data_IF_164444681850
#
_entry.id   IF_164444681850
#
_cell.length_a   1.000
_cell.length_b   1.000
_cell.length_c   1.000
_cell.angle_alpha   90.00
_cell.angle_beta   90.00
_cell.angle_gamma   90.00
#
_symmetry.space_group_name_H-M   'P 1'
#
loop_
_entity.id
_entity.type
_entity.pdbx_description
1 polymer ?
#
# COMPACT_ATOMS: atom_id res chain seq x y z
N UNK A 1 -14.13 44.22 26.66
CA UNK A 1 -13.13 43.79 25.94
C UNK A 1 -13.02 42.25 25.75
N UNK A 2 -13.62 41.92 24.18
CA UNK A 2 -13.67 40.00 23.75
C UNK A 2 -12.15 39.55 23.86
N UNK A 3 -12.02 38.84 24.88
CA UNK A 3 -10.99 38.23 24.37
C UNK A 3 -11.12 37.26 23.74
N UNK A 4 -10.96 37.57 22.07
CA UNK A 4 -10.53 36.64 20.78
C UNK A 4 -9.60 35.71 21.13
N UNK A 5 -10.06 34.53 21.67
CA UNK A 5 -9.52 33.40 21.32
C UNK A 5 -8.87 32.68 20.07
N UNK A 6 -8.20 33.44 19.30
CA UNK A 6 -7.54 32.95 18.00
C UNK A 6 -7.26 31.32 18.64
N UNK A 7 -7.80 30.62 18.15
CA UNK A 7 -7.86 28.94 18.29
C UNK A 7 -7.24 28.71 16.64
N UNK A 8 -5.63 28.51 16.86
CA UNK A 8 -4.89 28.01 15.51
C UNK A 8 -5.92 26.47 15.38
N UNK A 9 -6.46 27.10 14.10
CA UNK A 9 -7.03 25.90 13.64
C UNK A 9 -5.71 25.32 12.59
N UNK A 10 -5.77 24.09 13.64
CA UNK A 10 -4.24 23.36 12.60
C UNK A 10 -5.23 22.45 11.88
N UNK A 11 -5.42 22.37 10.42
CA UNK A 11 -6.10 22.27 9.38
C UNK A 11 -6.25 20.36 9.11
N UNK A 12 -5.19 20.26 9.90
CA UNK A 12 -4.50 18.74 9.70
C UNK A 12 -5.05 17.48 9.93
N UNK A 13 -5.80 17.83 11.04
CA UNK A 13 -5.83 16.53 12.39
C UNK A 13 -7.40 16.55 12.91
N UNK A 14 -8.53 16.55 11.95
CA UNK A 14 -10.02 16.36 12.32
C UNK A 14 -9.20 15.17 13.30
N UNK A 15 -9.98 15.34 14.46
CA UNK A 15 -10.16 14.20 15.38
C UNK A 15 -11.18 13.45 14.55
N UNK A 16 -10.46 11.98 15.00
CA UNK A 16 -10.90 10.58 14.62
C UNK A 16 -11.23 9.79 15.98
N UNK A 17 -12.28 9.03 15.76
CA UNK A 17 -12.45 8.43 17.06
C UNK A 17 -12.51 6.51 16.39
N UNK A 18 -12.13 5.60 17.40
CA UNK A 18 -12.49 4.07 16.74
C UNK A 18 -13.55 3.78 17.22
N UNK A 19 -14.27 3.03 16.12
CA UNK A 19 -15.60 2.27 16.23
C UNK A 19 -15.22 0.83 16.15
N UNK A 20 -15.53 0.03 16.96
CA UNK A 20 -16.06 -1.58 16.49
C UNK A 20 -16.62 -2.05 15.69
N UNK A 21 -16.56 -2.60 14.54
CA UNK A 21 -17.32 -3.03 13.18
C UNK A 21 -17.78 -4.94 13.95
N UNK A 22 -16.49 -5.26 15.00
CA UNK A 22 -16.80 -6.73 15.65
C UNK A 22 -18.22 -7.02 16.67
N UNK A 23 -18.23 -8.28 16.75
CA UNK A 23 -19.00 -8.63 17.90
C UNK A 23 -18.32 -9.03 19.02
N UNK A 24 -17.80 -8.19 20.16
CA UNK A 24 -17.71 -8.29 20.97
C UNK A 24 -15.90 -8.72 21.22
N UNK A 25 -16.23 -10.17 20.87
CA UNK A 25 -14.71 -11.07 21.33
C UNK A 25 -13.96 -10.90 20.25
N UNK A 26 -14.05 -10.46 18.94
CA UNK A 26 -13.35 -9.66 17.77
C UNK A 26 -13.51 -8.40 17.91
N UNK A 27 -12.21 -7.55 17.86
CA UNK A 27 -12.04 -6.28 17.61
C UNK A 27 -11.34 -6.44 16.03
N UNK A 28 -12.87 -4.99 15.36
CA UNK A 28 -12.74 -5.30 13.98
C UNK A 28 -12.66 -3.06 13.63
N UNK A 29 -11.79 -3.05 14.20
CA UNK A 29 -11.57 -1.47 14.52
C UNK A 29 -11.16 -0.63 13.40
N UNK A 30 -12.24 0.34 13.06
CA UNK A 30 -12.02 1.37 12.06
C UNK A 30 -11.96 3.03 12.23
N UNK A 31 -11.31 4.10 11.79
CA UNK A 31 -11.53 5.39 12.24
C UNK A 31 -12.44 5.93 11.24
N UNK A 32 -13.28 6.89 12.43
CA UNK A 32 -14.53 7.88 11.56
C UNK A 32 -14.23 8.97 12.14
N UNK A 33 -14.78 10.51 11.65
CA UNK A 33 -14.21 11.55 11.80
C UNK A 33 -15.44 12.14 12.80
N UNK A 34 -14.92 12.67 14.00
CA UNK A 34 -15.85 13.31 14.87
C UNK A 34 -16.82 14.64 14.50
N UNK A 35 -16.36 14.96 13.19
CA UNK A 35 -17.38 16.20 12.84
C UNK A 35 -18.66 15.82 11.98
N UNK A 36 -19.11 14.50 11.80
CA UNK A 36 -20.25 14.25 11.27
C UNK A 36 -21.74 14.33 12.39
N UNK A 37 -22.59 14.49 11.74
CA UNK A 37 -23.90 14.69 12.40
C UNK A 37 -24.29 13.39 12.98
N UNK A 38 -25.10 13.49 13.84
CA UNK A 38 -24.97 11.75 14.76
C UNK A 38 -25.95 11.11 13.79
N UNK A 39 -27.07 11.73 12.66
CA UNK A 39 -27.64 11.27 11.98
C UNK A 39 -26.95 10.59 10.91
N UNK A 40 -25.93 11.14 9.84
CA UNK A 40 -24.66 10.96 9.20
C UNK A 40 -23.95 9.84 9.66
N UNK A 41 -23.34 9.90 10.86
CA UNK A 41 -22.79 9.15 11.60
C UNK A 41 -23.04 7.71 11.48
N UNK A 42 -24.78 7.49 12.39
CA UNK A 42 -25.19 6.59 11.98
C UNK A 42 -25.24 5.63 11.16
N UNK A 43 -25.68 6.44 10.09
CA UNK A 43 -25.54 5.85 8.65
C UNK A 43 -24.56 5.17 7.98
N UNK A 44 -23.10 5.90 8.26
CA UNK A 44 -21.64 5.28 7.89
C UNK A 44 -21.67 4.24 8.65
N UNK A 45 -21.93 3.75 9.98
CA UNK A 45 -21.66 3.10 11.01
C UNK A 45 -22.82 1.99 10.53
N UNK A 46 -23.61 1.87 10.38
CA UNK A 46 -24.69 0.52 9.65
C UNK A 46 -24.07 0.31 8.40
N UNK A 47 -23.17 1.19 7.38
CA UNK A 47 -22.61 0.75 6.22
C UNK A 47 -21.67 0.51 6.46
N UNK A 48 -21.07 0.46 7.26
CA UNK A 48 -19.45 0.13 7.44
C UNK A 48 -19.57 -1.54 8.16
N UNK A 49 -20.72 -1.77 8.88
CA UNK A 49 -20.67 -3.07 9.56
C UNK A 49 -21.29 -4.08 8.54
N UNK A 50 -22.64 -3.62 7.25
CA UNK A 50 -22.75 -4.11 6.05
C UNK A 50 -21.62 -4.91 5.41
N UNK A 51 -20.70 -4.09 5.21
CA UNK A 51 -19.22 -4.35 4.89
C UNK A 51 -18.08 -4.36 5.54
N UNK A 52 -18.34 -5.23 7.05
CA UNK A 52 -17.03 -5.63 7.39
C UNK A 52 -16.41 -6.68 6.60
N UNK A 53 -16.65 -7.27 5.73
CA UNK A 53 -16.15 -8.62 5.06
C UNK A 53 -15.08 -7.99 4.09
N UNK A 54 -15.45 -6.56 3.95
CA UNK A 54 -14.43 -5.50 2.38
C UNK A 54 -13.19 -5.40 3.08
N UNK A 55 -12.65 -5.44 4.61
CA UNK A 55 -11.30 -5.29 4.98
C UNK A 55 -10.82 -6.74 5.84
N UNK A 56 -9.65 -6.60 5.19
CA UNK A 56 -8.78 -7.74 5.57
C UNK A 56 -7.99 -7.16 7.30
N UNK A 57 -8.46 -7.97 8.28
CA UNK A 57 -8.32 -8.08 8.77
C UNK A 57 -6.87 -8.86 9.69
N UNK A 58 -6.53 -9.58 8.39
CA UNK A 58 -5.04 -10.69 8.28
C UNK A 58 -4.94 -10.77 7.14
N UNK A 59 -3.59 -11.42 6.69
CA UNK A 59 -3.37 -11.85 5.30
C UNK A 59 -3.53 -12.98 4.98
N UNK A 60 -4.61 -14.03 5.64
CA UNK A 60 -5.05 -15.03 5.39
C UNK A 60 -6.94 -14.60 5.03
N UNK A 61 -7.22 -13.25 4.89
CA UNK A 61 -8.12 -12.83 4.81
C UNK A 61 -8.32 -12.16 3.19
N UNK A 62 -7.04 -12.45 2.55
CA UNK A 62 -7.05 -11.83 1.33
C UNK A 62 -6.90 -12.99 0.41
N UNK A 63 -7.95 -13.12 -0.40
CA UNK A 63 -8.24 -13.92 -1.56
C UNK A 63 -7.45 -13.14 -2.51
N UNK A 64 -6.98 -13.93 -3.67
CA UNK A 64 -5.52 -13.41 -4.64
C UNK A 64 -7.12 -13.09 -5.68
N UNK A 65 -6.73 -11.81 -6.27
CA UNK A 65 -7.61 -11.76 -7.75
C UNK A 65 -7.39 -12.43 -8.81
N UNK A 66 -8.19 -12.76 -9.39
CA UNK A 66 -8.72 -13.88 -10.57
C UNK A 66 -8.10 -13.87 -11.55
N UNK A 67 -6.96 -15.01 -11.80
CA UNK A 67 -5.89 -15.14 -12.36
C UNK A 67 -6.21 -14.39 -13.92
N UNK A 68 -7.85 -14.81 -14.39
CA UNK A 68 -7.78 -14.53 -15.59
C UNK A 68 -8.21 -13.35 -16.52
N UNK A 69 -8.26 -12.40 -15.26
CA UNK A 69 -8.39 -10.45 -15.40
C UNK A 69 -7.14 -10.16 -14.94
N UNK A 70 -6.14 -10.17 -14.15
CA UNK A 70 -4.61 -10.13 -13.89
C UNK A 70 -3.82 -10.94 -13.32
N UNK A 71 -2.69 -10.72 -14.00
CA UNK A 71 -1.55 -11.58 -13.65
C UNK A 71 -0.31 -10.56 -13.72
N UNK A 72 0.86 -10.79 -12.62
CA UNK A 72 1.70 -9.42 -13.39
C UNK A 72 2.63 -10.18 -14.02
N UNK A 73 3.20 -10.00 -14.66
CA UNK A 73 3.94 -10.34 -15.82
C UNK A 73 5.40 -9.75 -16.06
N UNK A 74 6.59 -9.98 -16.05
CA UNK A 74 7.97 -9.99 -15.68
C UNK A 74 8.50 -10.16 -17.10
N UNK A 75 8.49 -9.57 -18.24
CA UNK A 75 8.81 -9.34 -18.97
C UNK A 75 10.24 -9.36 -19.59
N UNK A 76 11.32 -9.64 -19.79
CA UNK A 76 12.85 -9.83 -19.73
C UNK A 76 13.21 -9.02 -21.29
N UNK A 77 14.29 -8.18 -21.59
CA UNK A 77 14.96 -7.90 -22.67
C UNK A 77 15.77 -9.21 -23.24
N UNK A 78 15.56 -9.49 -24.62
CA UNK A 78 16.00 -11.00 -25.15
C UNK A 78 17.28 -11.33 -25.18
N UNK A 79 18.38 -10.00 -24.93
CA UNK A 79 19.71 -10.29 -24.77
C UNK A 79 20.08 -10.48 -23.06
N UNK A 80 19.26 -10.08 -22.01
CA UNK A 80 19.63 -10.15 -20.86
C UNK A 80 20.00 -11.13 -20.29
N UNK A 81 21.44 -10.86 -19.68
CA UNK A 81 22.06 -12.24 -18.58
C UNK A 81 21.24 -12.03 -17.41
N UNK A 82 21.25 -13.58 -16.64
CA UNK A 82 20.81 -13.45 -15.27
C UNK A 82 21.64 -12.89 -14.39
N UNK A 83 21.19 -12.35 -13.21
CA UNK A 83 22.19 -11.94 -12.46
C UNK A 83 22.02 -12.55 -11.17
N UNK A 84 22.65 -13.40 -10.52
CA UNK A 84 23.03 -13.81 -8.85
C UNK A 84 23.48 -12.89 -7.92
N UNK A 85 23.01 -12.07 -6.91
CA UNK A 85 23.77 -11.50 -6.39
C UNK A 85 24.40 -12.37 -4.94
N UNK A 86 25.45 -12.45 -4.46
CA UNK A 86 25.95 -12.94 -3.41
C UNK A 86 25.07 -12.33 -2.19
N UNK A 87 24.98 -13.68 -1.38
CA UNK A 87 23.93 -13.46 -0.07
C UNK A 87 25.08 -12.21 0.77
N UNK A 88 24.23 -11.39 1.28
CA UNK A 88 24.73 -10.42 2.27
C UNK A 88 25.00 -10.55 3.66
N UNK A 89 25.99 -10.68 4.23
CA UNK A 89 26.33 -10.56 5.80
C UNK A 89 25.39 -9.58 6.50
N UNK A 90 24.05 -10.19 7.38
CA UNK A 90 23.73 -9.06 8.21
C UNK A 90 23.99 -9.40 9.91
N UNK A 91 23.50 -8.63 10.50
CA UNK A 91 23.33 -8.58 12.00
C UNK A 91 22.70 -9.89 12.38
N UNK A 92 22.56 -10.46 13.74
CA UNK A 92 21.63 -11.81 14.17
C UNK A 92 20.59 -11.52 14.30
N UNK A 93 20.53 -10.44 14.97
CA UNK A 93 19.21 -9.61 15.14
C UNK A 93 18.30 -9.50 14.42
N UNK A 94 18.41 -9.24 13.12
CA UNK A 94 17.53 -8.30 11.90
C UNK A 94 17.61 -9.88 10.99
N UNK A 95 18.53 -11.06 11.31
CA UNK A 95 18.08 -12.35 10.44
C UNK A 95 17.04 -12.86 11.17
N UNK A 96 17.11 -12.64 12.35
CA UNK A 96 15.74 -13.37 12.65
C UNK A 96 15.15 -12.33 12.74
N UNK A 97 14.31 -11.59 12.87
CA UNK A 97 13.47 -10.76 12.15
C UNK A 97 12.86 -10.66 10.91
N UNK A 98 13.81 -11.08 9.73
CA UNK A 98 13.64 -11.49 7.98
C UNK A 98 13.00 -12.96 8.57
N UNK A 99 13.62 -13.93 9.41
CA UNK A 99 12.92 -15.00 9.22
C UNK A 99 11.42 -15.41 9.66
N UNK A 100 11.37 -14.96 10.73
CA UNK A 100 10.00 -14.48 11.07
C UNK A 100 8.90 -13.69 9.80
N UNK A 101 9.83 -12.77 9.24
CA UNK A 101 8.64 -12.10 8.06
C UNK A 101 8.74 -13.24 6.95
N UNK A 102 9.73 -13.81 6.28
CA UNK A 102 9.44 -15.20 5.62
C UNK A 102 8.77 -16.01 6.13
N UNK A 103 8.72 -16.58 6.93
CA UNK A 103 8.14 -17.58 7.54
C UNK A 103 6.88 -16.93 7.08
N UNK A 104 6.25 -16.03 8.26
CA UNK A 104 5.02 -15.34 7.71
C UNK A 104 4.27 -15.26 6.32
N UNK A 105 5.23 -14.72 5.48
CA UNK A 105 4.64 -14.51 4.17
C UNK A 105 4.49 -15.95 3.37
N UNK A 106 5.21 -17.14 3.52
CA UNK A 106 5.57 -18.38 3.23
C UNK A 106 3.78 -19.44 3.77
N UNK A 107 4.22 -18.86 5.21
CA UNK A 107 2.56 -19.94 5.78
C UNK A 107 1.29 -19.33 5.09
N UNK A 108 1.41 -17.45 4.92
CA UNK A 108 0.43 -17.05 4.15
C UNK A 108 0.19 -17.69 2.79
N UNK A 109 1.44 -18.20 2.27
CA UNK A 109 1.30 -18.77 0.47
C UNK A 109 2.25 -17.93 -0.37
N UNK A 110 2.11 -16.61 0.02
CA UNK A 110 2.82 -15.38 -0.96
C UNK A 110 4.06 -16.13 -1.55
N UNK A 111 4.46 -16.92 -0.76
CA UNK A 111 6.52 -17.32 -1.16
C UNK A 111 6.38 -18.78 -1.56
N UNK A 112 7.21 -19.06 -2.64
CA UNK A 112 7.45 -20.96 -2.32
C UNK A 112 8.78 -20.95 -2.62
N UNK A 113 9.47 -21.93 -2.50
CA UNK A 113 11.32 -22.23 -2.42
C UNK A 113 11.20 -22.53 -4.12
N UNK A 114 12.43 -21.59 -4.09
CA UNK A 114 12.97 -22.07 -5.90
C UNK A 114 14.02 -22.50 -5.96
N UNK A 115 14.06 -23.81 -6.96
CA UNK A 115 15.15 -24.27 -7.17
C UNK A 115 16.15 -24.07 -8.20
N UNK A 116 17.12 -24.19 -8.35
CA UNK A 116 18.26 -23.87 -9.29
C UNK A 116 17.71 -22.53 -9.74
N UNK A 117 17.80 -21.50 -9.18
CA UNK A 117 16.92 -20.02 -9.82
C UNK A 117 17.97 -19.54 -10.13
N UNK A 118 17.37 -19.03 -11.72
CA UNK A 118 18.73 -17.87 -12.81
C UNK A 118 18.66 -16.71 -12.13
N UNK A 119 17.67 -16.02 -11.70
CA UNK A 119 17.74 -14.64 -11.13
C UNK A 119 17.58 -14.80 -9.72
N UNK A 120 19.12 -14.18 -8.62
CA UNK A 120 18.75 -13.95 -7.15
C UNK A 120 19.17 -12.82 -6.54
N UNK A 121 17.97 -11.97 -6.08
CA UNK A 121 18.21 -10.73 -5.34
C UNK A 121 18.33 -10.69 -3.89
N UNK A 122 19.21 -9.97 -3.08
CA UNK A 122 19.16 -9.75 -2.39
C UNK A 122 18.02 -8.81 -0.82
N UNK A 123 17.54 -9.17 0.15
CA UNK A 123 16.53 -8.78 1.09
C UNK A 123 17.62 -7.28 1.78
N UNK A 124 16.70 -6.77 1.33
CA UNK A 124 17.11 -4.99 1.90
C UNK A 124 16.45 -5.21 2.93
N UNK A 125 16.43 -5.32 4.82
CA UNK A 125 15.24 -4.86 5.75
C UNK A 125 15.25 -3.65 5.90
N UNK A 126 13.90 -3.09 6.38
CA UNK A 126 13.59 -1.79 6.68
C UNK A 126 13.24 -1.98 7.81
N UNK A 127 13.74 -0.81 8.89
CA UNK A 127 13.11 -1.32 9.96
C UNK A 127 11.96 -0.52 10.35
N UNK A 128 11.13 -1.04 10.62
CA UNK A 128 9.59 -0.19 10.99
C UNK A 128 9.49 0.65 12.25
N UNK A 129 8.78 1.74 12.71
CA UNK A 129 8.51 2.35 13.93
C UNK A 129 8.20 1.39 14.87
N UNK A 130 6.99 0.40 14.47
CA UNK A 130 6.79 -0.28 15.35
C UNK A 130 7.57 -1.71 15.59
N UNK A 131 9.18 -1.62 15.45
CA UNK A 131 9.97 -2.43 15.76
C UNK A 131 9.91 -3.75 14.79
N UNK A 132 8.79 -3.75 14.13
CA UNK A 132 9.47 -4.82 13.00
C UNK A 132 9.95 -4.60 12.00
N UNK A 133 9.99 -5.48 10.91
CA UNK A 133 10.61 -5.21 9.73
C UNK A 133 10.26 -5.37 8.57
N UNK A 134 10.22 -4.40 7.42
CA UNK A 134 10.05 -4.63 6.27
C UNK A 134 10.86 -5.09 5.42
N UNK A 135 10.22 -6.34 4.99
CA UNK A 135 11.36 -6.86 3.77
C UNK A 135 10.77 -6.38 2.39
N UNK A 136 12.43 -5.50 2.32
CA UNK A 136 12.29 -5.03 0.61
C UNK A 136 13.48 -6.10 -0.07
N UNK A 137 12.76 -5.98 -1.31
CA UNK A 137 13.70 -7.27 -1.83
C UNK A 137 14.68 -6.08 -3.39
N UNK A 138 15.73 -6.07 -3.18
CA UNK A 138 16.85 -5.70 -3.98
C UNK A 138 16.72 -5.88 -5.79
N UNK A 139 15.53 -5.72 -6.31
CA UNK A 139 15.19 -6.05 -7.77
C UNK A 139 16.11 -5.10 -8.79
N UNK A 140 17.13 -4.44 -8.09
CA UNK A 140 17.67 -3.03 -9.17
C UNK A 140 18.32 -3.81 -10.47
N UNK A 141 18.95 -5.33 -10.47
CA UNK A 141 19.19 -5.85 -11.50
C UNK A 141 18.11 -6.24 -12.34
N UNK A 142 16.96 -6.75 -11.41
CA UNK A 142 15.69 -7.90 -12.32
C UNK A 142 15.12 -6.43 -13.12
N UNK A 143 15.08 -5.46 -12.66
CA UNK A 143 14.05 -4.13 -12.82
C UNK A 143 15.24 -3.41 -14.46
N UNK A 144 16.55 -3.43 -14.30
CA UNK A 144 17.01 -3.23 -15.20
C UNK A 144 17.12 -4.06 -16.51
N UNK A 145 16.37 -5.14 -16.20
CA UNK A 145 16.51 -5.80 -17.68
C UNK A 145 15.10 -6.50 -17.85
N UNK A 146 14.00 -5.87 -17.41
CA UNK A 146 12.86 -5.54 -17.72
C UNK A 146 12.37 -4.21 -18.61
N UNK A 147 11.62 -4.35 -19.69
CA UNK A 147 11.21 -3.19 -19.99
C UNK A 147 10.31 -2.50 -19.63
N UNK A 148 10.30 -0.99 -19.70
CA UNK A 148 9.25 -0.45 -18.79
C UNK A 148 8.01 -0.57 -19.22
N UNK A 149 6.54 -0.63 -18.78
CA UNK A 149 5.15 -0.06 -19.25
C UNK A 149 5.14 0.97 -18.98
N UNK A 150 4.35 1.39 -19.77
CA UNK A 150 4.17 2.91 -20.46
C UNK A 150 2.53 2.99 -20.26
N UNK A 151 1.86 2.40 -19.45
CA UNK A 151 0.53 2.41 -18.80
C UNK A 151 0.43 3.93 -18.01
N UNK A 152 -0.01 4.54 -18.60
CA UNK A 152 -0.68 6.12 -17.95
C UNK A 152 -1.02 5.73 -16.71
N UNK A 153 -0.50 6.35 -15.58
CA UNK A 153 -0.83 6.85 -14.33
C UNK A 153 -1.44 7.99 -14.27
N UNK A 154 -2.62 8.11 -13.30
CA UNK A 154 -3.26 9.12 -13.60
C UNK A 154 -2.26 10.56 -13.01
N UNK A 155 -2.29 11.46 -13.32
CA UNK A 155 -1.28 12.74 -12.31
C UNK A 155 -1.83 13.36 -11.68
N UNK A 156 -1.18 13.23 -10.63
CA UNK A 156 -1.23 13.52 -8.92
C UNK A 156 -2.07 14.90 -9.00
N UNK A 157 -1.64 15.92 -10.02
CA UNK A 157 -2.78 17.02 -9.42
C UNK A 157 -3.79 17.28 -9.43
N UNK A 158 -4.52 16.37 -10.91
CA UNK A 158 -5.73 16.18 -11.36
C UNK A 158 -6.76 15.09 -10.05
N UNK A 159 -5.97 13.92 -9.98
CA UNK A 159 -6.58 13.94 -8.69
C UNK A 159 -7.03 14.47 -7.57
N UNK A 160 -5.46 15.20 -7.13
CA UNK A 160 -5.87 16.17 -5.89
C UNK A 160 -6.92 17.00 -6.79
N UNK A 161 -7.12 17.68 -7.61
CA UNK A 161 -7.78 18.99 -7.79
C UNK A 161 -9.20 18.57 -8.07
N UNK A 162 -9.22 16.92 -8.43
CA UNK A 162 -10.53 16.72 -8.94
C UNK A 162 -11.50 16.65 -7.43
N UNK A 163 -10.92 16.00 -6.19
CA UNK A 163 -10.72 15.98 -4.57
C UNK A 163 -11.20 17.04 -3.87
N UNK A 164 -10.73 17.77 -4.40
CA UNK A 164 -10.69 19.30 -3.46
C UNK A 164 -12.19 19.77 -3.45
N UNK A 165 -12.57 20.54 -2.74
CA UNK A 165 -13.83 21.21 -2.20
C UNK A 165 -15.07 20.47 -2.27
N UNK A 166 -14.81 19.07 -2.06
CA UNK A 166 -16.15 18.24 -1.29
C UNK A 166 -16.09 18.80 0.34
N UNK A 167 -17.36 18.57 1.01
CA UNK A 167 -17.12 18.88 2.30
C UNK A 167 -17.08 17.50 2.90
N UNK A 168 -16.80 15.98 2.42
CA UNK A 168 -16.42 15.11 3.14
C UNK A 168 -16.10 13.90 2.45
N UNK A 169 -14.92 13.12 3.05
CA UNK A 169 -13.94 12.33 2.37
C UNK A 169 -14.31 11.33 3.41
N UNK A 170 -13.81 10.30 2.51
CA UNK A 170 -13.19 8.55 3.11
C UNK A 170 -11.48 8.29 2.62
N UNK A 171 -10.82 8.18 3.52
CA UNK A 171 -9.37 7.92 2.62
C UNK A 171 -9.55 6.52 3.09
N UNK A 172 -9.26 5.77 2.00
CA UNK A 172 -9.29 3.87 2.11
C UNK A 172 -7.89 4.08 1.75
N UNK A 173 -7.32 2.56 2.15
CA UNK A 173 -5.60 2.12 1.71
C UNK A 173 -6.17 0.80 1.70
N UNK A 174 -5.75 0.44 0.95
CA UNK A 174 -5.75 -1.57 0.30
C UNK A 174 -5.10 -2.38 1.14
N UNK A 175 -4.85 -2.94 1.50
CA UNK A 175 -3.85 -3.77 2.59
C UNK A 175 -3.34 -4.81 1.30
N UNK A 176 -2.00 -4.10 1.60
CA UNK A 176 -1.39 -4.87 0.43
C UNK A 176 -1.46 -5.45 -0.85
N UNK A 177 -1.77 -4.19 -1.35
CA UNK A 177 -2.74 -4.40 -2.76
C UNK A 177 -1.92 -5.35 -3.51
N UNK A 178 -0.55 -4.93 -3.74
CA UNK A 178 0.13 -5.77 -5.03
C UNK A 178 0.13 -7.45 -4.80
N UNK A 179 0.04 -7.31 -2.97
CA UNK A 179 0.44 -8.96 -2.84
C UNK A 179 -0.94 -9.77 -3.64
N UNK A 180 -2.32 -8.96 -3.80
CA UNK A 180 -3.38 -9.60 -4.09
C UNK A 180 -3.56 -10.06 -5.73
N UNK A 181 -2.89 -9.43 -6.70
CA UNK A 181 -2.25 -10.17 -7.47
C UNK A 181 -1.38 -11.10 -7.89
N UNK A 182 -1.61 -12.17 -8.60
CA UNK A 182 -0.76 -13.25 -8.29
C UNK A 182 0.40 -12.79 -9.68
N UNK A 183 1.29 -13.63 -9.27
CA UNK A 183 2.28 -13.66 -10.75
C UNK A 183 2.59 -14.52 -11.57
N UNK A 184 2.70 -13.96 -12.86
CA UNK A 184 2.25 -14.83 -13.44
C UNK A 184 3.37 -16.33 -13.43
N UNK A 185 2.94 -18.05 -13.44
CA UNK A 185 3.96 -18.77 -13.19
C UNK A 185 5.39 -19.24 -14.35
N UNK A 186 5.39 -18.55 -15.29
CA UNK A 186 6.46 -18.35 -15.40
C UNK A 186 7.27 -17.67 -15.04
N UNK A 187 7.04 -16.11 -14.43
CA UNK A 187 8.14 -15.34 -14.12
C UNK A 187 8.07 -14.90 -13.06
N UNK A 188 7.53 -16.50 -12.04
CA UNK A 188 7.27 -16.53 -10.30
C UNK A 188 9.09 -16.51 -10.22
N UNK A 189 9.66 -17.47 -10.72
CA UNK A 189 11.28 -17.47 -10.28
C UNK A 189 12.03 -16.47 -10.73
N UNK A 190 11.54 -15.77 -11.40
CA UNK A 190 12.35 -14.07 -11.97
C UNK A 190 12.59 -13.22 -10.16
N UNK A 191 11.83 -13.34 -9.87
CA UNK A 191 11.45 -12.57 -8.16
C UNK A 191 12.42 -13.31 -7.10
N UNK A 192 12.99 -14.94 -7.37
CA UNK A 192 13.86 -15.04 -6.12
C UNK A 192 15.00 -14.62 -5.94
N UNK A 193 14.72 -14.66 -4.23
CA UNK A 193 15.85 -13.83 -3.02
C UNK A 193 16.30 -14.55 -2.39
N UNK A 194 17.16 -14.83 -1.98
CA UNK A 194 18.29 -15.35 -1.24
C UNK A 194 18.18 -14.88 0.11
N UNK A 195 17.98 -16.16 1.48
CA UNK A 195 18.51 -15.86 3.00
C UNK A 195 19.24 -17.14 3.27
N UNK A 196 19.64 -17.04 4.70
CA UNK A 196 20.76 -17.59 5.23
C UNK A 196 19.88 -19.50 5.03
N UNK A 197 18.35 -19.63 5.02
CA UNK A 197 17.50 -20.75 4.95
C UNK A 197 17.48 -20.97 3.92
N UNK A 198 17.86 -20.63 2.78
CA UNK A 198 17.08 -20.91 0.85
C UNK A 198 17.00 -19.65 0.19
N UNK A 199 16.76 -20.35 -0.66
CA UNK A 199 16.06 -19.28 -1.58
C UNK A 199 14.48 -19.35 -1.84
N UNK A 200 13.81 -18.27 -1.91
CA UNK A 200 12.30 -18.27 -2.22
C UNK A 200 11.88 -16.98 -3.37
N UNK A 201 10.80 -17.55 -3.47
CA UNK A 201 10.38 -17.18 -5.08
C UNK A 201 8.52 -16.40 -4.47
N UNK A 202 8.30 -15.30 -5.59
CA UNK A 202 6.55 -14.83 -4.91
C UNK A 202 5.91 -15.41 -5.86
N UNK A 203 4.99 -15.82 -5.81
CA UNK A 203 3.63 -16.10 -6.08
C UNK A 203 3.16 -14.93 -6.34
N UNK A 204 2.95 -13.84 -5.59
CA UNK A 204 2.00 -13.11 -5.68
C UNK A 204 2.88 -11.53 -6.00
N UNK A 205 2.58 -10.58 -6.98
CA UNK A 205 2.93 -9.78 -8.05
C UNK A 205 4.08 -8.90 -5.77
N UNK A 206 5.53 -9.11 -5.50
CA UNK A 206 6.23 -7.76 -4.60
C UNK A 206 6.26 -6.56 -5.17
N UNK A 207 6.46 -6.12 -4.20
CA UNK A 207 6.85 -4.81 -3.35
C UNK A 207 8.31 -4.83 -4.62
N UNK A 208 8.47 -3.34 -5.33
CA UNK A 208 10.19 -3.35 -5.80
C UNK A 208 10.17 -3.36 -7.11
N UNK A 209 9.43 -4.18 -7.66
CA UNK A 209 9.18 -4.39 -9.14
C UNK A 209 8.77 -3.53 -10.10
N UNK A 210 9.41 -2.54 -11.51
CA UNK A 210 9.55 -1.88 -12.17
C UNK A 210 8.31 -0.96 -12.64
N UNK A 211 7.31 -2.70 -13.03
CA UNK A 211 5.85 -2.67 -13.64
C UNK A 211 5.18 -2.84 -12.54
N UNK A 212 5.18 -3.14 -11.15
CA UNK A 212 3.96 -3.51 -10.26
C UNK A 212 2.91 -2.01 -10.42
N UNK A 213 3.22 -0.85 -10.59
CA UNK A 213 1.86 -0.18 -10.75
C UNK A 213 1.15 0.13 -11.53
N UNK A 214 2.01 0.08 -12.86
CA UNK A 214 1.04 -0.17 -13.96
C UNK A 214 0.34 -1.38 -14.05
N UNK A 215 0.83 -2.41 -13.86
CA UNK A 215 0.04 -3.82 -13.39
C UNK A 215 -1.74 -3.63 -12.99
N UNK A 216 -1.22 -2.95 -11.39
CA UNK A 216 -1.91 -2.88 -10.28
C UNK A 216 -3.14 -1.19 -11.07
N UNK A 217 -2.98 -0.08 -11.35
CA UNK A 217 -3.53 0.96 -12.39
C UNK A 217 -4.40 0.01 -13.32
N UNK A 218 -3.59 -0.87 -13.74
CA UNK A 218 -4.49 -1.31 -15.39
C UNK A 218 -5.27 -2.32 -15.15
N UNK A 219 -4.77 -3.26 -13.76
CA UNK A 219 -6.70 -4.02 -12.88
C UNK A 219 -7.43 -2.76 -12.72
N UNK A 220 -6.80 -2.15 -11.89
CA UNK A 220 -7.94 -1.10 -11.22
C UNK A 220 -8.83 -0.35 -12.47
N UNK A 221 -8.33 -0.09 -13.43
CA UNK A 221 -8.88 0.76 -15.07
C UNK A 221 -10.00 -0.63 -15.64
N UNK A 222 -9.39 -1.69 -15.79
CA UNK A 222 -10.36 -3.10 -16.54
C UNK A 222 -11.33 -3.10 -15.26
N UNK A 223 -11.31 -3.12 -13.93
CA UNK A 223 -12.40 -3.53 -13.38
C UNK A 223 -13.56 -2.22 -12.83
N UNK A 224 -12.73 -1.26 -12.63
CA UNK A 224 -13.93 0.18 -12.79
C UNK A 224 -14.28 0.84 -13.84
N UNK A 225 -13.64 0.21 -15.43
CA UNK A 225 -13.72 1.15 -16.58
C UNK A 225 -15.12 1.30 -16.40
N UNK A 226 -16.36 1.09 -16.24
CA UNK A 226 -17.74 1.55 -16.23
C UNK A 226 -18.31 2.32 -15.01
N UNK A 227 -17.51 2.48 -13.86
CA UNK A 227 -17.82 3.28 -12.45
C UNK A 227 -16.30 4.29 -12.43
N UNK A 228 -15.75 4.54 -13.28
CA UNK A 228 -14.37 5.60 -13.00
C UNK A 228 -15.61 6.85 -13.49
N UNK A 229 -14.98 7.64 -12.37
CA UNK A 229 -16.45 8.80 -12.70
C UNK A 229 -17.78 8.64 -12.27
N UNK A 230 -18.02 7.47 -11.73
CA UNK A 230 -19.78 7.82 -11.13
C UNK A 230 -19.82 7.47 -9.73
N UNK A 231 -19.58 5.92 -9.06
CA UNK A 231 -19.82 5.56 -7.65
C UNK A 231 -19.02 4.19 -8.00
N UNK A 232 -17.93 3.89 -7.02
CA UNK A 232 -16.61 3.20 -7.24
C UNK A 232 -16.85 1.63 -6.02
N UNK A 233 -16.90 0.37 -6.66
CA UNK A 233 -16.51 -0.81 -5.65
C UNK A 233 -15.53 -1.78 -6.61
N UNK A 234 -14.60 -1.53 -5.64
CA UNK A 234 -13.20 -2.18 -5.49
C UNK A 234 -13.37 -3.52 -4.85
N UNK A 235 -13.13 -4.59 -5.66
CA UNK A 235 -12.79 -5.95 -4.96
C UNK A 235 -11.23 -5.77 -4.77
N UNK A 236 -11.01 -5.13 -3.43
CA UNK A 236 -9.28 -5.09 -2.68
C UNK A 236 -9.58 -5.27 -1.61
N UNK A 237 -9.03 -5.88 -0.39
CA UNK A 237 -9.44 -6.00 0.59
C UNK A 237 -8.80 -4.54 1.39
N UNK A 238 -9.80 -3.96 2.22
CA UNK A 238 -9.03 -2.54 2.47
C UNK A 238 -7.87 -2.85 4.23
N UNK A 239 -7.56 -1.71 4.38
CA UNK A 239 -6.79 -1.85 5.90
C UNK A 239 -7.62 -1.19 6.22
N UNK A 240 -7.78 -1.68 7.66
CA UNK A 240 -8.65 -1.12 8.58
C UNK A 240 -7.65 -0.15 9.49
N UNK A 241 -6.49 -0.11 9.55
CA UNK A 241 -5.77 0.54 10.25
C UNK A 241 -5.42 1.40 9.84
N UNK A 242 -5.77 1.76 8.46
CA UNK A 242 -4.87 2.92 7.39
C UNK A 242 -6.07 3.94 7.04
N UNK A 243 -7.68 3.46 7.30
CA UNK A 243 -8.93 3.72 6.63
C UNK A 243 -8.98 4.73 7.32
N UNK A 244 -9.45 6.13 6.96
CA UNK A 244 -10.27 6.76 7.91
C UNK A 244 -11.88 7.48 7.12
N UNK A 245 -12.71 7.02 7.81
CA UNK A 245 -14.12 7.24 7.18
C UNK A 245 -14.77 8.71 7.53
N UNK A 246 -15.61 9.71 6.71
CA UNK A 246 -16.15 10.59 6.91
C UNK A 246 -15.44 12.01 7.78
N UNK A 247 -14.55 12.09 7.19
CA UNK A 247 -13.63 13.46 7.56
C UNK A 247 -14.16 14.53 6.81
N UNK A 248 -13.93 15.82 6.88
CA UNK A 248 -13.98 17.23 6.36
C UNK A 248 -12.30 17.51 5.79
N UNK A 249 -11.52 16.83 6.34
CA UNK A 249 -10.27 17.00 5.47
C UNK A 249 -9.00 15.84 6.12
N UNK A 250 -8.34 15.57 5.01
CA UNK A 250 -6.92 14.50 5.08
C UNK A 250 -6.11 14.57 3.82
N UNK A 251 -5.05 14.13 4.16
CA UNK A 251 -3.68 13.51 3.86
C UNK A 251 -3.94 12.96 2.21
N UNK A 252 -4.07 13.44 0.94
CA UNK A 252 -3.99 12.31 0.07
C UNK A 252 -2.58 12.40 -1.03
N UNK A 253 -2.00 11.64 -1.51
CA UNK A 253 -0.86 11.77 -2.23
C UNK A 253 0.05 12.69 -1.75
N UNK A 254 0.61 13.57 -0.24
CA UNK A 254 1.45 14.29 0.27
C UNK A 254 1.04 15.83 0.13
N UNK A 255 -0.48 15.74 -0.27
CA UNK A 255 -1.35 17.17 -0.08
C UNK A 255 -2.07 16.64 0.57
N UNK A 256 -2.61 18.13 1.66
CA UNK A 256 -3.66 18.41 2.15
C UNK A 256 -4.70 18.80 1.42
N UNK A 257 -6.25 17.85 1.18
CA UNK A 257 -7.59 17.98 0.39
C UNK A 257 -8.64 18.37 1.95
N UNK A 258 -9.64 19.74 1.42
CA UNK A 258 -10.29 19.73 2.25
C UNK A 258 -11.32 20.56 1.68
N UNK A 259 -12.52 20.75 2.07
CA UNK A 259 -13.51 21.77 1.47
C UNK A 259 -13.09 23.06 1.11
N UNK A 260 -12.32 23.95 1.94
CA UNK A 260 -11.52 25.10 0.87
C UNK A 260 -10.31 24.98 0.35
N UNK A 261 -9.97 24.12 -0.18
CA UNK A 261 -8.99 23.41 -1.40
C UNK A 261 -8.06 22.80 -0.83
N UNK A 262 -7.06 23.12 -1.31
CA UNK A 262 -5.47 22.42 -1.14
C UNK A 262 -4.84 23.02 -1.05
N UNK A 263 -4.13 22.01 0.25
CA UNK A 263 -2.75 22.85 0.86
C UNK A 263 -1.52 21.89 0.70
N UNK A 264 -0.61 22.40 0.58
CA UNK A 264 0.81 21.19 1.05
C UNK A 264 1.10 21.03 2.23
N UNK A 265 0.94 19.47 2.71
CA UNK A 265 1.65 19.23 4.17
C UNK A 265 2.87 19.91 4.33
N UNK A 266 2.07 20.19 5.79
CA UNK A 266 3.38 21.15 6.60
C UNK A 266 4.68 19.90 6.95
N UNK A 267 4.75 18.76 6.87
CA UNK A 267 6.09 18.25 7.05
C UNK A 267 6.69 17.72 6.00
N UNK A 268 6.01 17.92 4.59
CA UNK A 268 6.97 18.12 3.48
C UNK A 268 7.53 19.45 2.94
N UNK A 269 6.67 20.67 3.80
CA UNK A 269 7.27 21.66 4.06
C UNK A 269 8.32 22.06 4.99
N UNK A 270 8.93 21.22 6.40
CA UNK A 270 9.61 20.84 7.20
C UNK A 270 10.34 20.35 6.53
N UNK A 271 10.67 19.46 5.95
CA UNK A 271 11.35 18.24 5.34
C UNK A 271 12.78 19.32 4.66
N UNK A 272 11.72 20.33 3.93
CA UNK A 272 12.81 20.90 2.79
C UNK A 272 13.32 22.42 3.64
N UNK A 273 12.65 22.99 4.19
CA UNK A 273 13.44 24.17 5.64
C UNK A 273 14.09 23.66 6.06
N UNK A 274 14.59 22.27 6.61
CA UNK A 274 15.36 21.99 7.56
C UNK A 274 16.69 20.92 7.03
N UNK A 275 16.29 21.11 5.31
CA UNK A 275 17.40 20.30 4.24
C UNK A 275 18.58 21.15 4.73
N UNK A 276 20.04 20.23 4.95
CA UNK A 276 21.00 20.81 4.92
C UNK A 276 21.53 21.35 3.50
N UNK A 277 22.24 22.36 3.24
CA UNK A 277 22.89 22.70 2.32
C UNK A 277 23.62 21.46 1.29
N UNK A 278 23.95 20.99 0.06
CA UNK A 278 24.28 19.86 -0.35
C UNK A 278 25.62 20.27 -0.10
N UNK A 279 26.66 18.86 0.30
CA UNK A 279 28.36 19.37 0.18
C UNK A 279 28.58 18.30 -1.10
N UNK A 280 29.33 18.74 -1.78
CA UNK A 280 30.02 17.99 -2.52
C UNK A 280 30.82 16.66 -1.85
#
# INVERSE_FOLDING_TARGET
MLEQEEKEILPHQELTEMINLGNGEEKKEVKIGTSLSSDERQKLEELLREYVDVFAWSYQDMPSLNTNMVVHKLPLEPDCKPIKQKLRRMKPEMLLKIKEEVKRQFDAGFLEVAKYPEWVANIVPVPKKDGKVRMCIDYRDLNKASPKDSFPLPHIDTLVDNTAKHALFSFMDGFSGYNQIKMAPEDMEKTTFVTMWGTFCYKVMPFGLKNAGATYQRALVALFHDMMHKEIEVYLKLNPAKCTFGVTSGKLLGFIVSEKGIEVDPDKIRAIQELPPPKT
#
